data_IF_433218085725
#
_entry.id   IF_433218085725
#
_cell.length_a   1.000
_cell.length_b   1.000
_cell.length_c   1.000
_cell.angle_alpha   90.00
_cell.angle_beta   90.00
_cell.angle_gamma   90.00
#
_symmetry.space_group_name_H-M   'P 1'
#
loop_
_entity.id
_entity.type
_entity.pdbx_description
1 polymer ?
#
# COMPACT_ATOMS: atom_id res chain seq x y z
N UNK A 1 -32.25 -46.53 25.44
CA UNK A 1 -31.30 -45.52 25.78
C UNK A 1 -30.28 -45.71 24.33
N UNK A 2 -29.76 -46.50 23.47
CA UNK A 2 -29.40 -46.40 22.15
C UNK A 2 -30.13 -45.27 21.02
N UNK A 3 -31.43 -45.39 21.11
CA UNK A 3 -32.15 -44.32 20.14
C UNK A 3 -31.88 -42.48 20.51
N UNK A 4 -31.93 -42.32 21.75
CA UNK A 4 -31.98 -40.87 22.32
C UNK A 4 -30.28 -40.87 21.80
N UNK A 5 -29.15 -41.41 22.08
CA UNK A 5 -27.46 -41.06 21.70
C UNK A 5 -27.92 -41.02 20.22
N UNK A 6 -28.37 -41.42 19.21
CA UNK A 6 -28.45 -41.29 17.73
C UNK A 6 -29.22 -39.62 17.13
N UNK A 7 -30.00 -39.34 18.41
CA UNK A 7 -30.55 -38.20 17.91
C UNK A 7 -29.83 -37.36 18.33
N UNK A 8 -28.95 -36.81 19.36
CA UNK A 8 -27.81 -35.74 19.98
C UNK A 8 -26.86 -35.90 18.94
N UNK A 9 -26.11 -36.59 18.21
CA UNK A 9 -25.25 -36.67 17.44
C UNK A 9 -25.03 -36.13 16.24
N UNK A 10 -26.48 -36.60 15.38
CA UNK A 10 -27.07 -35.44 14.39
C UNK A 10 -27.43 -34.21 14.21
N UNK A 11 -27.95 -33.83 15.66
CA UNK A 11 -27.91 -31.96 16.26
C UNK A 11 -26.32 -31.41 15.83
N UNK A 12 -25.36 -32.13 16.61
CA UNK A 12 -24.02 -31.63 17.02
C UNK A 12 -23.41 -32.08 15.45
N UNK A 13 -24.20 -32.59 14.32
CA UNK A 13 -23.25 -32.32 13.14
C UNK A 13 -23.86 -31.04 12.16
N UNK A 14 -24.87 -30.60 12.33
CA UNK A 14 -25.34 -29.30 11.29
C UNK A 14 -25.21 -28.02 12.08
N UNK A 15 -23.84 -27.68 13.20
CA UNK A 15 -23.79 -26.40 13.85
C UNK A 15 -22.05 -26.51 13.09
N UNK A 16 -21.45 -27.04 11.94
CA UNK A 16 -20.29 -27.43 11.62
C UNK A 16 -20.49 -26.54 10.09
N UNK A 17 -21.67 -25.95 9.53
CA UNK A 17 -21.27 -25.42 8.75
C UNK A 17 -21.68 -23.82 8.35
N UNK A 18 -21.37 -23.27 9.29
CA UNK A 18 -21.30 -21.56 9.06
C UNK A 18 -19.76 -21.39 8.55
N UNK A 19 -19.98 -21.71 7.10
CA UNK A 19 -18.49 -21.15 6.37
C UNK A 19 -18.80 -19.55 6.69
N UNK A 20 -17.52 -19.15 6.77
CA UNK A 20 -17.26 -17.82 6.78
C UNK A 20 -17.45 -17.30 5.24
N UNK A 21 -18.79 -16.66 5.52
CA UNK A 21 -18.59 -15.44 4.27
C UNK A 21 -17.85 -14.26 5.02
N UNK A 22 -16.27 -14.57 4.44
CA UNK A 22 -15.80 -13.29 4.15
C UNK A 22 -16.42 -12.24 3.45
N UNK A 23 -16.61 -10.91 4.29
CA UNK A 23 -17.51 -10.01 3.86
C UNK A 23 -16.15 -9.31 2.92
N UNK A 24 -16.03 -10.05 1.48
CA UNK A 24 -15.54 -8.36 0.87
C UNK A 24 -15.79 -7.51 0.66
N UNK A 25 -14.90 -6.57 0.94
CA UNK A 25 -15.48 -5.09 0.87
C UNK A 25 -15.29 -4.79 -0.94
N UNK A 26 -16.72 -4.22 -1.32
CA UNK A 26 -16.88 -3.85 -2.47
C UNK A 26 -16.26 -2.67 -2.96
N UNK A 27 -15.44 -1.85 -2.05
CA UNK A 27 -14.53 -0.81 -2.05
C UNK A 27 -13.18 -1.14 -1.82
N UNK A 28 -12.26 -1.61 -2.02
CA UNK A 28 -11.09 -1.96 -1.22
C UNK A 28 -10.03 -1.81 -2.62
N UNK A 29 -8.52 -1.92 -1.71
CA UNK A 29 -7.15 -2.11 -2.66
C UNK A 29 -6.96 -3.27 -1.88
N UNK A 30 -6.15 -3.89 -2.78
CA UNK A 30 -5.31 -5.16 -2.14
C UNK A 30 -3.73 -5.22 -2.81
N UNK A 31 -2.91 -5.32 -2.02
CA UNK A 31 -1.30 -5.55 -2.83
C UNK A 31 -1.59 -6.99 -3.27
N UNK A 32 -0.72 -6.89 -4.68
CA UNK A 32 -0.86 -8.07 -5.53
C UNK A 32 0.54 -8.76 -5.03
N UNK A 33 0.09 -10.36 -5.02
CA UNK A 33 1.22 -11.42 -4.71
C UNK A 33 1.93 -11.50 -6.19
N UNK A 34 2.86 -10.70 -6.30
CA UNK A 34 3.58 -11.25 -7.52
C UNK A 34 4.24 -11.96 -8.23
N UNK A 35 4.40 -12.97 -9.35
CA UNK A 35 4.74 -13.96 -9.98
C UNK A 35 6.14 -13.86 -9.83
N UNK A 36 7.63 -15.34 -10.04
CA UNK A 36 8.47 -14.84 -9.97
C UNK A 36 9.19 -13.88 -11.39
N UNK A 37 7.83 -14.26 -12.10
CA UNK A 37 8.35 -13.30 -13.52
C UNK A 37 8.13 -11.76 -13.42
N UNK A 38 7.79 -11.52 -12.38
CA UNK A 38 6.98 -10.24 -12.69
C UNK A 38 7.72 -9.68 -11.21
N UNK A 39 8.08 -10.16 -10.72
CA UNK A 39 9.15 -9.67 -9.66
C UNK A 39 10.69 -9.61 -10.28
N UNK A 40 10.93 -10.02 -10.84
CA UNK A 40 12.44 -10.37 -11.88
C UNK A 40 12.26 -9.07 -13.10
N UNK A 41 11.01 -8.81 -13.42
CA UNK A 41 10.69 -7.96 -14.12
C UNK A 41 11.21 -6.77 -13.44
N UNK A 42 9.97 -5.94 -12.34
CA UNK A 42 10.08 -4.98 -11.77
C UNK A 42 11.73 -4.83 -11.26
N UNK A 43 12.00 -6.12 -10.64
CA UNK A 43 13.79 -5.58 -10.01
C UNK A 43 14.78 -5.38 -10.91
N UNK A 44 14.49 -5.64 -12.42
CA UNK A 44 15.28 -5.09 -13.54
C UNK A 44 15.26 -3.66 -13.48
N UNK A 45 14.82 -2.52 -13.04
CA UNK A 45 14.06 -1.37 -13.61
C UNK A 45 13.77 -0.52 -11.98
N UNK A 46 13.99 -0.97 -11.17
CA UNK A 46 13.55 -0.22 -9.75
C UNK A 46 13.83 -1.44 -8.32
N UNK A 47 14.32 -0.48 -7.27
CA UNK A 47 15.02 -1.22 -6.65
C UNK A 47 13.52 -1.58 -5.43
N UNK A 48 12.80 -0.68 -5.36
CA UNK A 48 11.74 -0.86 -4.53
C UNK A 48 10.00 -1.02 -5.47
N UNK A 49 9.61 -1.88 -5.53
CA UNK A 49 7.95 -1.53 -6.33
C UNK A 49 7.10 -2.24 -5.41
N UNK A 50 6.03 -1.96 -5.32
CA UNK A 50 4.74 -1.94 -4.37
C UNK A 50 3.60 -1.91 -5.49
N UNK A 51 2.38 -2.62 -5.56
CA UNK A 51 1.15 -3.11 -6.56
C UNK A 51 0.56 -3.29 -5.76
N UNK A 52 -0.88 -2.45 -6.08
CA UNK A 52 -2.04 -2.74 -5.60
C UNK A 52 -3.16 -2.87 -6.62
N UNK A 53 -3.84 -3.98 -6.63
CA UNK A 53 -5.29 -3.96 -7.35
C UNK A 53 -6.18 -3.16 -6.54
N UNK A 54 -7.40 -2.46 -7.42
CA UNK A 54 -8.50 -1.58 -6.45
C UNK A 54 -9.90 -2.25 -7.01
N UNK A 55 -10.59 -2.34 -6.56
CA UNK A 55 -12.17 -2.21 -6.79
C UNK A 55 -12.85 -1.13 -6.22
N UNK A 56 -13.11 -0.84 -6.90
CA UNK A 56 -14.59 0.81 -6.33
C UNK A 56 -15.54 0.92 -7.12
N UNK A 57 -16.83 1.37 -6.37
CA UNK A 57 -17.74 1.37 -7.37
C UNK A 57 -18.02 2.52 -7.89
N UNK A 58 -19.14 2.89 -8.85
CA UNK A 58 -19.18 3.69 -9.63
C UNK A 58 -19.01 5.17 -9.10
N UNK A 59 -19.45 5.52 -7.88
CA UNK A 59 -19.44 6.57 -6.98
C UNK A 59 -18.09 7.23 -7.48
N UNK A 60 -17.03 6.58 -7.21
CA UNK A 60 -15.78 7.00 -7.69
C UNK A 60 -15.31 7.20 -8.99
N UNK A 61 -14.95 8.10 -9.41
CA UNK A 61 -14.76 8.98 -10.61
C UNK A 61 -13.27 8.72 -11.24
N UNK A 62 -12.31 9.37 -9.70
CA UNK A 62 -10.99 9.49 -10.09
C UNK A 62 -10.31 8.97 -8.50
N UNK A 63 -9.24 8.27 -9.32
CA UNK A 63 -7.77 8.54 -7.98
C UNK A 63 -6.93 9.13 -8.28
N UNK A 64 -6.22 10.04 -7.34
CA UNK A 64 -5.47 10.91 -6.55
C UNK A 64 -4.77 9.99 -6.26
N UNK A 65 -3.15 9.87 -5.92
CA UNK A 65 -1.80 8.79 -5.81
C UNK A 65 -0.93 9.84 -5.76
N UNK A 66 -0.46 9.77 -4.73
CA UNK A 66 0.61 10.64 -4.34
C UNK A 66 1.97 10.25 -3.09
N UNK A 67 3.09 11.01 -3.07
CA UNK A 67 4.11 10.43 -2.01
C UNK A 67 4.23 11.85 -1.05
N UNK A 68 3.94 11.63 0.35
CA UNK A 68 4.45 12.37 0.70
C UNK A 68 5.66 12.15 1.47
N UNK A 69 7.11 12.88 1.56
CA UNK A 69 8.13 13.14 2.39
C UNK A 69 7.78 14.00 3.56
N UNK A 70 8.17 13.05 4.70
CA UNK A 70 8.84 13.43 5.88
C UNK A 70 10.53 13.43 6.47
N UNK A 71 10.53 14.22 7.32
CA UNK A 71 11.82 14.07 8.07
C UNK A 71 11.88 14.68 9.55
N UNK A 72 12.51 13.25 10.20
CA UNK A 72 12.56 13.41 11.49
C UNK A 72 10.65 13.55 11.99
N UNK A 73 10.00 12.91 11.36
CA UNK A 73 8.41 13.05 11.80
C UNK A 73 7.91 14.10 11.39
N UNK A 74 8.52 15.18 10.61
CA UNK A 74 7.84 15.97 10.08
C UNK A 74 7.49 16.11 8.35
N UNK A 75 6.49 16.70 8.17
CA UNK A 75 5.80 16.85 7.05
C UNK A 75 6.75 18.12 6.09
N UNK A 76 7.94 17.61 4.66
CA UNK A 76 8.72 18.55 4.35
C UNK A 76 8.76 18.50 3.48
N UNK A 77 8.11 17.64 2.45
CA UNK A 77 7.30 17.60 1.19
C UNK A 77 6.05 17.01 0.90
N UNK A 78 4.74 17.63 0.72
CA UNK A 78 3.56 17.34 0.68
C UNK A 78 3.50 16.66 -1.00
N UNK A 79 2.56 16.02 -1.48
CA UNK A 79 2.28 15.48 -2.53
C UNK A 79 3.61 15.75 -3.70
N UNK A 80 4.95 15.62 -3.24
CA UNK A 80 5.84 15.65 -4.36
C UNK A 80 6.30 14.93 -5.75
N UNK A 81 5.33 13.58 -5.65
CA UNK A 81 5.01 12.97 -7.12
C UNK A 81 3.55 12.90 -7.15
N UNK A 82 2.34 13.58 -7.33
CA UNK A 82 0.92 13.42 -7.49
C UNK A 82 0.67 13.32 -8.78
N UNK A 83 -0.21 11.86 -8.92
CA UNK A 83 -1.08 11.81 -9.84
C UNK A 83 -2.31 11.44 -9.69
N UNK A 84 -3.29 12.08 -10.48
CA UNK A 84 -4.80 12.14 -10.56
C UNK A 84 -5.70 11.43 -11.93
N UNK A 85 -6.45 10.93 -12.04
CA UNK A 85 -6.92 10.58 -13.10
C UNK A 85 -8.22 9.57 -12.68
N UNK A 86 -8.78 9.96 -14.56
CA UNK A 86 -10.27 8.85 -14.14
C UNK A 86 -10.03 7.54 -14.27
N UNK A 87 -10.81 6.86 -13.38
CA UNK A 87 -10.80 5.36 -13.22
C UNK A 87 -12.31 4.57 -13.50
N UNK A 88 -11.97 3.16 -13.75
CA UNK A 88 -13.35 2.23 -13.84
C UNK A 88 -13.53 1.85 -12.65
N UNK A 89 -14.14 1.14 -12.28
CA UNK A 89 -14.14 -0.58 -11.13
C UNK A 89 -13.01 -0.79 -11.05
N UNK A 90 -12.39 -0.89 -11.73
CA UNK A 90 -11.40 -2.12 -11.28
C UNK A 90 -9.86 -1.42 -11.89
N UNK A 91 -9.09 -1.62 -11.28
CA UNK A 91 -7.45 -1.39 -12.00
C UNK A 91 -6.48 -1.53 -11.29
N UNK A 92 -4.95 -0.98 -11.23
CA UNK A 92 -4.25 -1.78 -10.64
C UNK A 92 -3.09 -0.35 -10.72
N UNK A 93 -2.69 -0.04 -9.27
CA UNK A 93 -1.89 0.80 -9.01
C UNK A 93 -0.54 0.49 -8.93
N UNK A 94 0.86 1.05 -9.64
CA UNK A 94 1.86 0.37 -9.45
C UNK A 94 3.04 1.78 -8.80
N UNK A 95 3.30 1.40 -8.29
CA UNK A 95 4.39 2.58 -7.30
C UNK A 95 5.88 2.22 -7.28
N UNK A 96 6.98 2.54 -8.20
CA UNK A 96 8.27 2.11 -8.11
C UNK A 96 9.29 3.04 -7.68
N UNK A 97 10.59 2.91 -6.95
CA UNK A 97 11.61 3.39 -6.94
C UNK A 97 12.73 3.47 -7.61
N UNK A 98 13.62 4.22 -7.89
CA UNK A 98 15.69 3.83 -8.60
C UNK A 98 16.03 5.11 -8.17
N UNK A 99 17.18 4.60 -7.40
CA UNK A 99 18.25 5.30 -7.37
C UNK A 99 19.07 4.96 -7.83
N UNK A 100 19.67 6.57 -8.16
CA UNK A 100 21.59 7.10 -8.72
C UNK A 100 22.04 7.27 -7.44
N UNK A 101 23.01 6.17 -6.68
CA UNK A 101 24.22 6.45 -6.17
C UNK A 101 24.78 7.80 -6.38
N UNK A 102 25.26 7.46 -7.84
CA UNK A 102 26.34 8.65 -8.08
C UNK A 102 25.69 9.84 -7.96
N UNK A 103 24.56 10.61 -8.19
CA UNK A 103 24.03 11.86 -8.29
C UNK A 103 23.39 12.02 -7.40
N UNK A 104 22.92 11.20 -6.07
CA UNK A 104 22.54 11.57 -5.24
C UNK A 104 20.97 11.65 -5.19
N UNK A 105 20.15 10.82 -5.81
CA UNK A 105 19.10 10.98 -6.49
C UNK A 105 17.79 9.95 -6.58
N UNK A 106 16.55 10.16 -6.37
CA UNK A 106 15.74 9.02 -5.94
C UNK A 106 14.69 9.32 -6.81
N UNK A 107 14.30 8.39 -8.13
CA UNK A 107 13.45 8.95 -8.94
C UNK A 107 12.01 8.22 -8.35
N UNK A 108 10.92 8.41 -8.20
CA UNK A 108 9.53 8.07 -8.05
C UNK A 108 9.03 7.90 -8.91
N UNK A 109 8.07 6.96 -9.45
CA UNK A 109 7.36 6.50 -10.60
C UNK A 109 6.04 5.98 -10.01
N UNK A 110 4.99 6.64 -9.96
CA UNK A 110 3.53 5.97 -10.16
C UNK A 110 2.74 6.05 -10.96
N UNK A 111 2.20 4.57 -11.55
CA UNK A 111 1.44 3.77 -12.35
C UNK A 111 0.01 3.89 -12.17
N UNK A 112 -1.29 3.76 -12.58
CA UNK A 112 -2.13 3.92 -12.67
C UNK A 112 -2.72 3.31 -14.16
N UNK A 113 -3.77 2.33 -13.54
CA UNK A 113 -4.28 1.22 -15.15
C UNK A 113 -5.85 1.14 -14.75
N UNK A 114 -6.49 1.24 -15.43
CA UNK A 114 -7.73 0.83 -15.32
C UNK A 114 -8.56 -0.20 -16.84
N UNK A 115 -9.48 0.02 -17.09
CA UNK A 115 -10.17 -0.80 -17.97
C UNK A 115 -9.80 0.22 -19.53
N UNK A 116 -10.50 1.41 -18.61
CA UNK A 116 -10.37 2.51 -20.40
C UNK A 116 -9.47 3.81 -20.10
N UNK A 117 -8.73 4.06 -18.87
CA UNK A 117 -7.66 4.53 -18.80
C UNK A 117 -6.51 4.43 -18.24
N UNK A 118 -5.16 4.67 -18.53
CA UNK A 118 -4.21 4.81 -17.71
C UNK A 118 -2.96 6.23 -17.42
N UNK A 119 -2.06 6.43 -16.52
CA UNK A 119 -1.74 7.68 -16.67
C UNK A 119 -0.20 7.21 -15.59
N UNK A 120 0.29 8.04 -15.87
CA UNK A 120 2.15 7.70 -15.25
C UNK A 120 2.45 9.07 -14.68
N UNK A 121 2.79 9.02 -13.56
CA UNK A 121 4.09 10.45 -13.06
C UNK A 121 5.30 9.73 -12.29
N UNK A 122 6.39 10.79 -13.21
CA UNK A 122 7.46 10.50 -12.52
C UNK A 122 8.06 11.31 -11.48
N UNK A 123 8.75 11.68 -10.78
CA UNK A 123 9.19 12.70 -10.03
C UNK A 123 10.91 12.08 -9.61
N UNK A 124 11.80 13.50 -9.96
CA UNK A 124 13.17 12.91 -9.33
C UNK A 124 13.42 14.06 -8.21
N UNK A 125 13.93 13.64 -6.71
CA UNK A 125 14.10 14.12 -6.18
C UNK A 125 15.63 14.31 -5.80
N UNK A 126 16.56 15.22 -5.25
CA UNK A 126 17.89 14.61 -4.69
C UNK A 126 17.36 14.44 -3.45
N UNK A 127 18.49 13.05 -2.80
CA UNK A 127 18.28 12.30 -1.79
C UNK A 127 19.60 12.44 -1.09
N UNK A 128 19.84 12.68 -0.15
CA UNK A 128 21.54 12.54 0.56
C UNK A 128 21.94 10.99 0.59
N UNK A 129 22.33 10.69 0.58
CA UNK A 129 23.14 9.20 0.26
C UNK A 129 22.66 8.67 1.78
N UNK A 130 21.87 7.71 2.36
CA UNK A 130 21.65 6.85 3.70
C UNK A 130 22.12 5.70 3.61
N UNK A 131 22.78 5.31 4.41
CA UNK A 131 23.32 3.78 5.10
C UNK A 131 22.74 2.97 5.23
N UNK A 132 21.20 3.11 5.21
CA UNK A 132 20.36 1.73 5.98
C UNK A 132 18.87 2.57 5.44
N UNK A 133 18.13 1.89 4.74
CA UNK A 133 16.90 1.83 4.10
C UNK A 133 16.04 0.82 4.61
N UNK A 134 14.22 0.87 5.13
CA UNK A 134 13.49 -0.36 4.94
C UNK A 134 12.34 0.00 4.42
N UNK A 135 11.50 -0.68 4.48
CA UNK A 135 9.81 -0.43 3.04
C UNK A 135 8.52 -1.72 3.43
N UNK A 136 8.15 -0.82 3.52
CA UNK A 136 6.86 -1.86 4.27
C UNK A 136 5.53 -1.31 3.57
N UNK A 137 5.06 -2.01 3.15
CA UNK A 137 3.34 -1.64 2.75
C UNK A 137 2.31 -1.55 3.58
N UNK A 138 1.16 -1.39 3.11
CA UNK A 138 -0.21 -1.87 4.57
C UNK A 138 -0.31 -3.29 4.34
N UNK A 139 -0.19 -3.95 5.71
CA UNK A 139 -0.37 -5.17 5.63
C UNK A 139 -1.62 -6.30 5.70
N UNK A 140 -2.75 -5.15 5.26
CA UNK A 140 -4.01 -5.51 5.47
C UNK A 140 -4.64 -6.38 4.06
N UNK A 141 -5.23 -7.40 3.96
CA UNK A 141 -6.04 -8.05 3.11
C UNK A 141 -6.35 -7.59 2.20
N UNK A 142 -7.43 -6.32 2.96
CA UNK A 142 -8.25 -5.98 2.10
C UNK A 142 -8.07 -4.39 2.64
N UNK A 143 -7.82 -3.37 1.82
CA UNK A 143 -7.77 -1.99 2.61
C UNK A 143 -8.60 -0.98 1.97
N UNK A 144 -9.52 -0.91 3.30
CA UNK A 144 -10.88 -0.17 2.64
C UNK A 144 -10.79 0.91 1.68
N UNK A 145 -11.80 1.48 1.00
CA UNK A 145 -11.78 2.79 0.08
C UNK A 145 -12.48 3.72 1.32
N UNK A 146 -11.48 4.38 1.71
CA UNK A 146 -11.97 5.75 2.78
C UNK A 146 -11.26 6.90 3.24
N UNK A 147 -11.55 7.61 2.49
CA UNK A 147 -10.88 8.70 2.89
C UNK A 147 -9.33 8.76 1.94
N UNK A 148 -7.87 9.23 3.24
CA UNK A 148 -6.88 9.18 2.39
C UNK A 148 -6.64 7.74 2.91
N UNK A 149 -5.44 7.01 1.86
CA UNK A 149 -5.16 5.51 2.70
C UNK A 149 -3.61 5.76 2.59
N UNK A 150 -2.97 5.23 3.73
CA UNK A 150 -1.73 4.97 3.82
C UNK A 150 -1.60 3.65 2.72
N UNK A 151 -0.60 3.29 1.83
CA UNK A 151 -0.49 2.21 1.01
C UNK A 151 0.97 1.78 1.09
N UNK A 152 1.99 2.09 0.99
CA UNK A 152 3.55 2.22 1.74
C UNK A 152 4.25 3.29 2.40
N UNK A 153 5.59 2.69 2.74
CA UNK A 153 6.42 3.65 3.12
C UNK A 153 8.12 2.92 2.61
N UNK A 154 8.34 4.08 2.39
CA UNK A 154 10.40 3.52 2.55
C UNK A 154 11.02 4.66 3.35
N UNK A 155 11.80 3.99 4.26
CA UNK A 155 12.74 5.12 5.66
C UNK A 155 13.59 4.94 5.50
N UNK A 156 14.56 5.58 5.23
CA UNK A 156 15.99 6.13 5.45
C UNK A 156 16.74 6.33 6.55
N UNK A 157 17.70 5.72 6.84
CA UNK A 157 18.46 6.62 8.17
C UNK A 157 20.18 6.27 8.05
N UNK A 158 20.73 7.41 8.60
CA UNK A 158 22.43 7.43 8.72
C UNK A 158 22.39 6.95 9.96
N UNK A 159 21.73 6.60 11.35
CA UNK A 159 22.11 6.67 12.66
C UNK A 159 21.70 5.05 13.27
N UNK A 160 20.58 5.35 14.12
CA UNK A 160 20.39 4.02 15.04
C UNK A 160 19.53 2.92 14.05
N UNK A 161 19.71 1.38 14.65
CA UNK A 161 18.99 0.79 13.77
C UNK A 161 17.60 1.00 13.68
N UNK A 162 17.31 0.73 12.58
CA UNK A 162 15.75 0.10 11.98
C UNK A 162 15.04 -0.86 11.75
N UNK A 163 13.66 -0.33 12.36
CA UNK A 163 12.73 -1.34 12.41
C UNK A 163 11.27 -0.93 11.31
N UNK A 164 11.00 -2.08 11.35
CA UNK A 164 9.49 -1.90 10.23
C UNK A 164 8.39 -1.31 10.82
N UNK A 165 8.03 -0.19 10.03
CA UNK A 165 7.16 0.46 10.93
C UNK A 165 5.68 -0.63 11.30
N UNK A 166 4.94 -0.31 12.27
CA UNK A 166 4.29 -1.34 12.49
C UNK A 166 2.42 -1.20 11.72
N UNK A 167 1.93 -2.14 11.75
CA UNK A 167 0.54 -2.25 10.69
C UNK A 167 0.25 -1.02 11.33
N UNK A 168 -0.42 -0.69 12.48
CA UNK A 168 -0.99 0.51 12.78
C UNK A 168 -0.71 1.84 12.19
N UNK A 169 0.39 1.49 11.94
CA UNK A 169 0.85 2.82 11.01
C UNK A 169 0.03 3.43 10.07
N UNK A 170 -0.40 2.24 9.24
CA UNK A 170 -1.04 2.28 7.98
C UNK A 170 -2.32 2.23 8.12
N UNK A 171 -3.11 1.84 9.18
CA UNK A 171 -4.47 2.31 9.14
C UNK A 171 -4.96 3.10 9.54
N UNK A 172 -4.10 3.75 10.86
CA UNK A 172 -4.40 5.10 11.74
C UNK A 172 -2.75 5.98 11.70
N UNK A 173 -2.65 6.30 10.53
CA UNK A 173 -1.28 7.39 10.35
C UNK A 173 -1.16 8.46 11.20
N UNK A 174 -2.03 9.40 11.38
CA UNK A 174 -1.92 10.36 12.47
C UNK A 174 -1.62 10.08 13.52
N UNK A 175 -2.45 8.77 14.09
CA UNK A 175 -1.89 8.88 15.59
C UNK A 175 -0.64 7.99 15.87
N UNK A 176 -0.08 7.66 14.81
CA UNK A 176 0.88 6.65 14.70
C UNK A 176 2.86 7.55 13.92
N UNK A 177 2.29 8.73 13.74
CA UNK A 177 3.58 9.08 12.94
C UNK A 177 4.81 9.75 13.52
N UNK A 178 4.64 9.83 15.40
CA UNK A 178 6.12 9.07 16.04
C UNK A 178 6.77 7.93 15.77
N UNK A 179 5.89 7.00 15.30
CA UNK A 179 7.23 6.03 14.67
C UNK A 179 8.03 6.27 13.94
N UNK A 180 8.05 7.53 12.67
CA UNK A 180 8.68 7.90 11.96
C UNK A 180 9.72 9.04 12.57
N UNK A 181 9.20 9.11 13.89
CA UNK A 181 10.09 10.85 14.38
C UNK A 181 11.67 10.47 14.10
N UNK A 182 12.33 8.86 14.51
CA UNK A 182 13.48 8.55 14.59
C UNK A 182 14.51 8.50 13.04
N UNK A 183 13.80 8.29 12.19
CA UNK A 183 14.05 8.38 10.81
C UNK A 183 14.58 9.58 9.83
N UNK A 184 15.79 9.62 9.04
CA UNK A 184 16.04 10.79 8.49
C UNK A 184 15.11 11.23 7.36
N UNK A 185 14.50 10.46 6.98
CA UNK A 185 13.76 10.69 5.74
C UNK A 185 12.71 9.37 5.43
N UNK A 186 11.07 9.47 5.44
CA UNK A 186 10.38 8.86 5.43
C UNK A 186 9.59 9.30 4.34
N UNK A 187 9.17 8.28 3.30
CA UNK A 187 8.63 8.92 2.21
C UNK A 187 7.42 7.75 2.16
N UNK A 188 6.19 8.15 2.14
CA UNK A 188 4.79 7.82 2.71
C UNK A 188 3.81 7.33 1.10
N UNK A 189 3.64 6.77 0.46
CA UNK A 189 2.99 6.76 -0.56
C UNK A 189 1.42 6.50 0.37
N UNK A 190 0.49 7.45 -0.40
CA UNK A 190 -0.80 7.28 -0.08
C UNK A 190 -1.57 7.52 -1.26
N UNK A 191 -2.90 7.06 -1.27
CA UNK A 191 -4.51 7.48 -2.62
C UNK A 191 -5.21 8.35 -1.76
N UNK A 192 -6.65 8.08 -2.37
CA UNK A 192 -7.56 8.93 -1.94
C UNK A 192 -8.61 8.59 -3.47
N UNK A 193 -9.33 8.26 -3.32
CA UNK A 193 -10.51 7.80 -4.06
C UNK A 193 -11.46 9.03 -4.17
N UNK A 194 -11.95 9.89 -5.38
CA UNK A 194 -12.68 10.92 -5.82
C UNK A 194 -13.83 10.70 -6.22
N UNK A 195 -15.15 11.28 -5.60
CA UNK A 195 -16.55 11.27 -5.93
C UNK A 195 -17.10 12.14 -7.78
#
# INVERSE_FOLDING_TARGET
>A
MKKVLISSIVLFLLLLGACTNKTTLNNALSEVQLTDREKFLLSSTSEQSFVFDFQADQKYKQISVWVDQYAFGKLVGEKINRLTMDIDEKGTLIFTTSQNVAEEKVKFNIGVQSKSASGKNSMTQREKTTNQSIWGSNPSEEIPIDGIIVLASISSSNGHGMSSLSPAFYTDFENHLAEIANYDVVYVLKSEFLE
#
